data_IF_623638205636
#
_entry.id   IF_623638205636
#
_cell.length_a   1.000
_cell.length_b   1.000
_cell.length_c   1.000
_cell.angle_alpha   90.00
_cell.angle_beta   90.00
_cell.angle_gamma   90.00
#
_symmetry.space_group_name_H-M   'P 1'
#
loop_
_entity.id
_entity.type
_entity.pdbx_description
1 polymer ?
#
# COMPACT_ATOMS: atom_id res chain seq x y z
N UNK A 1 36.14 -24.05 71.71
CA UNK A 1 36.80 -23.57 70.51
C UNK A 1 36.24 -23.79 69.53
N UNK A 2 35.51 -25.16 69.07
CA UNK A 2 35.21 -25.98 68.11
C UNK A 2 33.84 -25.74 67.22
N UNK A 3 33.01 -25.01 68.34
CA UNK A 3 32.16 -24.69 67.93
C UNK A 3 31.92 -23.35 66.71
N UNK A 4 32.78 -22.48 67.12
CA UNK A 4 33.04 -21.16 66.00
C UNK A 4 33.22 -21.45 64.53
N UNK A 5 34.22 -22.11 64.42
CA UNK A 5 34.79 -23.03 63.17
C UNK A 5 33.46 -23.56 62.59
N UNK A 6 32.82 -24.56 63.06
CA UNK A 6 31.43 -24.86 62.51
C UNK A 6 30.39 -24.17 61.90
N UNK A 7 30.42 -22.62 62.22
CA UNK A 7 29.16 -22.22 62.19
C UNK A 7 29.91 -21.40 60.80
N UNK A 8 30.67 -20.55 60.90
CA UNK A 8 31.99 -19.78 59.84
C UNK A 8 31.79 -21.03 58.28
N UNK A 9 31.89 -22.29 58.52
CA UNK A 9 32.52 -23.65 57.67
C UNK A 9 30.58 -23.79 56.76
N UNK A 10 29.49 -23.12 57.59
CA UNK A 10 27.96 -23.50 57.57
C UNK A 10 27.67 -22.27 56.54
N UNK A 11 27.56 -21.28 56.95
CA UNK A 11 27.92 -20.11 56.67
C UNK A 11 28.50 -19.71 54.60
N UNK A 12 29.47 -20.38 54.83
CA UNK A 12 30.42 -20.67 53.78
C UNK A 12 29.17 -21.35 52.79
N UNK A 13 29.36 -22.47 52.97
CA UNK A 13 28.31 -23.65 52.85
C UNK A 13 26.62 -23.03 51.64
N UNK A 14 26.05 -22.07 53.20
CA UNK A 14 24.64 -21.27 52.59
C UNK A 14 24.89 -20.78 51.50
N UNK A 15 26.13 -19.85 51.27
CA UNK A 15 26.44 -18.74 50.55
C UNK A 15 27.05 -19.54 49.44
N UNK A 16 27.74 -20.48 49.19
CA UNK A 16 27.66 -21.07 48.31
C UNK A 16 26.61 -21.89 47.46
N UNK A 17 25.70 -22.47 48.67
CA UNK A 17 24.19 -23.04 47.78
C UNK A 17 23.19 -21.78 47.32
N UNK A 18 23.29 -20.44 47.82
CA UNK A 18 22.88 -19.00 46.97
C UNK A 18 23.68 -18.71 45.63
N UNK A 19 24.61 -19.14 45.34
CA UNK A 19 25.10 -18.61 44.18
C UNK A 19 24.75 -19.75 43.53
N UNK A 20 24.41 -20.79 43.54
CA UNK A 20 24.38 -21.65 42.72
C UNK A 20 22.74 -21.46 42.00
N UNK A 21 22.07 -20.86 42.87
CA UNK A 21 20.15 -20.70 41.88
C UNK A 21 20.75 -19.50 41.15
N UNK A 22 21.41 -19.93 39.85
CA UNK A 22 21.61 -19.27 38.93
C UNK A 22 20.73 -18.56 38.23
N UNK A 23 20.61 -16.95 38.07
CA UNK A 23 19.34 -16.45 37.53
C UNK A 23 18.95 -17.78 36.45
N UNK A 24 17.98 -17.95 36.47
CA UNK A 24 17.15 -18.54 35.70
C UNK A 24 16.81 -17.11 34.75
N UNK A 25 17.53 -17.35 33.25
CA UNK A 25 17.26 -16.48 32.08
C UNK A 25 15.76 -16.63 31.72
N UNK A 26 14.70 -15.84 32.73
CA UNK A 26 13.87 -15.80 32.48
C UNK A 26 13.82 -15.62 30.73
N UNK A 27 13.35 -16.91 30.41
CA UNK A 27 13.67 -17.11 28.66
C UNK A 27 12.20 -16.75 28.84
N UNK A 28 11.69 -14.87 28.43
CA UNK A 28 10.61 -14.47 27.69
C UNK A 28 10.51 -15.21 26.77
N UNK A 29 9.51 -16.55 26.79
CA UNK A 29 8.86 -16.92 25.67
C UNK A 29 9.01 -16.50 23.95
N UNK A 30 9.90 -16.94 23.36
CA UNK A 30 9.68 -16.22 22.00
C UNK A 30 8.66 -15.23 22.00
N UNK A 31 8.71 -14.24 21.94
CA UNK A 31 8.17 -13.04 21.25
C UNK A 31 7.46 -13.64 20.13
N UNK A 32 5.82 -13.75 20.45
CA UNK A 32 4.71 -14.27 19.03
C UNK A 32 5.31 -13.82 18.54
N UNK A 33 6.04 -14.23 17.38
CA UNK A 33 5.81 -13.65 16.10
C UNK A 33 5.16 -13.13 15.17
N UNK A 34 4.62 -11.73 15.83
CA UNK A 34 3.63 -11.06 15.93
C UNK A 34 3.94 -10.40 14.46
N UNK A 35 4.15 -11.03 13.40
CA UNK A 35 4.04 -10.51 12.05
C UNK A 35 2.70 -10.35 11.24
N UNK A 36 2.81 -9.13 10.68
CA UNK A 36 1.08 -9.19 9.91
C UNK A 36 1.47 -8.14 9.18
N UNK A 37 0.82 -8.52 7.81
CA UNK A 37 0.78 -7.58 6.81
C UNK A 37 -0.97 -7.17 6.58
N UNK A 38 -1.53 -5.92 5.87
CA UNK A 38 -2.68 -5.68 5.31
C UNK A 38 -2.53 -4.66 4.95
N UNK A 39 -3.36 -4.84 3.89
CA UNK A 39 -3.20 -3.79 2.29
C UNK A 39 -4.57 -4.11 1.59
N UNK A 40 -4.75 -2.05 1.58
CA UNK A 40 -6.38 -2.11 1.21
C UNK A 40 -6.23 -2.32 -0.23
N UNK A 41 -7.48 -2.18 -0.56
CA UNK A 41 -7.67 -1.84 -1.78
C UNK A 41 -8.20 -0.58 -2.13
N UNK A 42 -7.84 -0.60 -3.45
CA UNK A 42 -7.48 0.65 -4.14
C UNK A 42 -8.52 1.00 -5.47
N UNK A 43 -8.81 2.40 -5.35
CA UNK A 43 -9.52 2.86 -6.28
C UNK A 43 -8.64 4.16 -6.96
N UNK A 44 -8.59 3.92 -8.52
CA UNK A 44 -7.71 5.17 -9.35
C UNK A 44 -8.64 5.34 -10.05
N UNK A 45 -8.45 7.16 -10.66
CA UNK A 45 -9.25 7.21 -11.63
C UNK A 45 -8.71 7.16 -13.20
N UNK A 46 -9.48 7.16 -14.09
CA UNK A 46 -9.24 6.50 -15.52
C UNK A 46 -8.58 7.49 -15.93
N UNK A 47 -7.35 8.31 -15.72
CA UNK A 47 -6.06 9.10 -16.27
C UNK A 47 -4.86 8.11 -15.75
N UNK A 48 -4.02 8.74 -17.11
CA UNK A 48 -3.10 7.96 -16.65
C UNK A 48 -2.15 8.57 -15.15
N UNK A 49 -0.70 7.92 -14.18
CA UNK A 49 -0.41 8.77 -13.44
C UNK A 49 -0.06 7.31 -12.54
N UNK A 50 0.11 8.51 -11.50
CA UNK A 50 0.68 7.42 -10.09
C UNK A 50 -0.77 7.83 -9.08
N UNK A 51 -0.99 6.03 -8.62
CA UNK A 51 -1.95 6.09 -7.22
C UNK A 51 -0.84 5.93 -6.34
N UNK A 52 -1.70 5.65 -5.07
CA UNK A 52 -1.14 4.55 -4.21
C UNK A 52 -1.83 3.70 -3.18
N UNK A 53 -1.50 2.90 -2.72
CA UNK A 53 -2.12 1.95 -1.88
C UNK A 53 -1.37 1.88 -0.48
N UNK A 54 -2.50 1.62 0.58
CA UNK A 54 -2.18 1.54 1.66
C UNK A 54 -1.77 0.32 2.51
N UNK A 55 -1.00 0.64 3.30
CA UNK A 55 -0.78 -0.88 3.98
C UNK A 55 -0.09 -0.87 5.08
N UNK A 56 -0.38 -1.55 6.52
CA UNK A 56 0.48 -1.63 7.36
C UNK A 56 0.77 -2.71 8.00
N UNK A 57 2.38 -3.18 8.07
CA UNK A 57 2.41 -4.26 8.92
C UNK A 57 3.87 -4.15 9.68
N UNK A 58 4.30 -4.75 10.37
CA UNK A 58 5.51 -4.93 11.18
C UNK A 58 6.81 -4.48 10.80
N UNK A 59 7.57 -3.66 10.91
CA UNK A 59 9.19 -3.69 10.78
C UNK A 59 9.97 -4.37 9.35
N UNK A 60 10.20 -5.71 10.48
CA UNK A 60 10.53 -6.77 9.60
C UNK A 60 9.93 -7.28 8.07
N UNK A 61 8.39 -6.95 8.26
CA UNK A 61 7.71 -7.80 6.93
C UNK A 61 8.00 -5.96 5.89
N UNK A 62 7.87 -5.37 6.46
CA UNK A 62 8.25 -3.83 5.65
C UNK A 62 9.30 -3.99 4.94
N UNK A 63 10.43 -4.65 5.44
CA UNK A 63 11.88 -4.12 5.10
C UNK A 63 11.91 -5.50 4.12
N UNK A 64 11.08 -6.32 3.98
CA UNK A 64 11.21 -7.40 2.77
C UNK A 64 9.54 -7.70 1.58
N UNK A 65 9.38 -6.80 1.58
CA UNK A 65 7.92 -6.40 1.17
C UNK A 65 7.59 -6.53 -0.33
N UNK A 66 7.19 -7.60 -0.80
CA UNK A 66 7.33 -7.70 -2.72
C UNK A 66 6.05 -7.30 -2.68
N UNK A 67 5.25 -7.19 -4.17
CA UNK A 67 4.10 -7.18 -5.00
C UNK A 67 3.99 -7.88 -6.53
N UNK A 68 3.74 -9.03 -6.01
CA UNK A 68 3.19 -9.70 -7.78
C UNK A 68 1.70 -9.52 -8.32
N UNK A 69 1.70 -9.12 -9.79
CA UNK A 69 0.44 -9.50 -9.38
C UNK A 69 -0.13 -10.96 -10.07
N UNK A 70 -1.25 -11.18 -9.42
CA UNK A 70 -2.22 -12.37 -9.66
C UNK A 70 -2.08 -13.11 -10.95
N UNK A 71 -2.75 -12.24 -11.91
CA UNK A 71 -2.60 -12.54 -13.07
C UNK A 71 -2.08 -11.12 -14.16
N UNK A 72 -2.00 -12.05 -14.92
CA UNK A 72 -1.28 -10.59 -16.27
C UNK A 72 -2.25 -9.56 -16.07
N UNK A 73 -0.98 -7.79 -15.86
CA UNK A 73 -2.00 -7.07 -15.62
C UNK A 73 -1.01 -5.91 -16.52
N UNK A 74 -1.35 -5.65 -17.24
CA UNK A 74 -0.80 -4.70 -18.52
C UNK A 74 -0.52 -3.20 -18.42
N UNK A 75 -1.38 -3.08 -17.75
CA UNK A 75 -1.35 -1.25 -17.55
C UNK A 75 -1.45 -0.99 -16.12
N UNK A 76 -0.91 -1.70 -15.30
CA UNK A 76 -0.44 -1.45 -14.08
C UNK A 76 1.38 -2.14 -14.26
N UNK A 77 1.90 -1.06 -13.78
CA UNK A 77 3.55 -1.43 -13.70
C UNK A 77 4.37 0.16 -12.53
N UNK A 78 5.37 -0.24 -12.42
CA UNK A 78 6.29 -0.18 -11.24
C UNK A 78 5.55 0.08 -10.06
N UNK A 79 5.67 -0.74 -9.30
CA UNK A 79 5.32 -1.19 -7.28
C UNK A 79 6.91 -0.24 -6.81
N UNK A 80 6.51 0.84 -6.31
CA UNK A 80 7.43 1.59 -5.22
C UNK A 80 7.48 2.05 -3.70
N UNK A 81 7.34 0.80 -3.37
CA UNK A 81 7.41 0.17 -1.76
C UNK A 81 8.07 1.24 -1.07
N UNK A 82 7.04 1.72 0.12
CA UNK A 82 7.92 3.17 0.97
C UNK A 82 7.05 2.81 2.01
N UNK A 83 7.42 3.50 3.33
CA UNK A 83 6.78 3.55 4.61
C UNK A 83 5.24 3.80 4.53
N UNK A 84 4.74 2.77 5.01
CA UNK A 84 2.92 2.62 4.60
C UNK A 84 2.12 3.19 3.51
N UNK A 85 3.22 3.41 2.36
CA UNK A 85 2.46 3.50 1.02
C UNK A 85 3.22 2.61 0.07
N UNK A 86 2.45 2.01 -1.07
CA UNK A 86 2.53 1.53 -2.05
C UNK A 86 2.29 2.22 -3.35
N UNK A 87 3.64 3.10 -3.71
CA UNK A 87 3.22 3.88 -5.39
C UNK A 87 3.06 3.26 -6.07
N UNK A 88 1.96 3.43 -7.12
CA UNK A 88 2.05 2.38 -8.26
C UNK A 88 1.94 3.32 -9.79
N UNK A 89 2.37 3.18 -10.47
CA UNK A 89 2.09 3.54 -12.39
C UNK A 89 0.83 3.32 -13.03
N UNK A 90 0.12 3.57 -13.66
CA UNK A 90 -0.94 3.03 -13.99
C UNK A 90 -0.73 4.18 -15.38
N UNK A 91 -1.55 3.42 -16.18
CA UNK A 91 -1.95 3.54 -17.76
C UNK A 91 -3.27 4.12 -17.84
N UNK A 92 -3.74 5.22 -18.72
CA UNK A 92 -5.06 5.65 -19.12
C UNK A 92 -5.91 4.29 -19.10
N UNK A 93 -7.16 4.50 -18.29
CA UNK A 93 -7.84 3.49 -19.42
C UNK A 93 -8.76 4.23 -20.03
N UNK A 94 -8.35 3.48 -21.49
CA UNK A 94 -9.29 4.03 -22.81
C UNK A 94 -10.21 2.99 -22.76
N UNK A 95 -10.72 2.13 -22.15
CA UNK A 95 -12.03 0.92 -22.41
C UNK A 95 -13.11 2.14 -21.65
N UNK A 96 -14.33 1.63 -22.33
CA UNK A 96 -15.76 2.55 -22.31
C UNK A 96 -15.79 1.54 -20.48
N UNK A 97 -15.30 0.92 -20.12
CA UNK A 97 -15.82 -0.27 -18.87
C UNK A 97 -14.77 0.34 -17.64
N UNK A 98 -15.12 -0.12 -16.42
CA UNK A 98 -14.02 -0.51 -14.90
C UNK A 98 -13.12 -1.69 -15.17
N UNK A 99 -12.02 -1.19 -15.05
CA UNK A 99 -10.85 -2.52 -15.00
C UNK A 99 -10.26 -2.69 -13.82
N UNK A 100 -9.74 -4.02 -13.15
CA UNK A 100 -9.63 -4.24 -11.89
C UNK A 100 -8.41 -5.23 -12.31
N UNK A 101 -7.32 -5.17 -11.28
CA UNK A 101 -6.33 -5.96 -10.91
C UNK A 101 -6.05 -6.49 -9.68
N UNK A 102 -5.69 -8.01 -9.71
CA UNK A 102 -5.42 -8.92 -8.48
C UNK A 102 -4.02 -8.79 -7.75
N UNK A 103 -3.50 -8.43 -6.99
CA UNK A 103 -2.48 -8.14 -6.42
C UNK A 103 -1.80 -9.01 -5.18
N UNK A 104 -0.78 -9.56 -5.00
CA UNK A 104 -0.20 -10.46 -3.50
C UNK A 104 0.85 -9.43 -3.60
N UNK A 105 0.76 -9.02 -2.07
CA UNK A 105 2.14 -8.25 -1.16
C UNK A 105 2.52 -9.34 -0.38
N UNK A 106 3.95 -9.95 -0.04
CA UNK A 106 4.43 -10.73 0.80
C UNK A 106 6.05 -10.28 1.16
N UNK A 107 6.20 -10.67 2.12
CA UNK A 107 7.50 -11.12 3.02
C UNK A 107 7.88 -12.60 2.76
N UNK A 108 8.92 -13.03 2.38
CA UNK A 108 9.49 -14.41 2.23
C UNK A 108 10.00 -14.44 3.65
N UNK A 109 10.80 -13.39 4.27
CA UNK A 109 11.49 -13.36 5.50
C UNK A 109 10.50 -13.59 6.89
N UNK A 110 8.68 -13.06 7.02
CA UNK A 110 8.47 -13.26 7.75
C UNK A 110 6.97 -13.99 7.77
N UNK A 111 6.77 -14.64 6.15
CA UNK A 111 5.88 -15.23 5.79
C UNK A 111 4.45 -14.79 5.69
N UNK A 112 4.47 -13.54 5.69
CA UNK A 112 3.24 -12.86 5.53
C UNK A 112 2.71 -12.43 3.73
N UNK A 113 1.64 -12.47 3.51
CA UNK A 113 0.67 -12.11 2.50
C UNK A 113 -0.46 -11.31 3.04
N UNK A 114 -0.92 -10.85 2.32
CA UNK A 114 -2.11 -10.25 1.69
C UNK A 114 -2.45 -9.96 0.24
N UNK A 115 -3.70 -10.30 -0.36
CA UNK A 115 -4.15 -10.00 -1.33
C UNK A 115 -5.09 -8.55 -1.38
N UNK A 116 -4.66 -7.59 -2.14
CA UNK A 116 -5.27 -6.46 -2.81
C UNK A 116 -5.97 -6.49 -4.10
N UNK A 117 -6.59 -5.15 -4.33
CA UNK A 117 -7.73 -5.09 -5.38
C UNK A 117 -6.94 -3.48 -6.08
N UNK A 118 -6.73 -3.54 -7.06
CA UNK A 118 -6.75 -2.30 -7.87
C UNK A 118 -7.72 -2.15 -8.96
N UNK A 119 -8.37 -1.35 -8.84
CA UNK A 119 -9.28 -0.96 -9.48
C UNK A 119 -9.33 0.42 -10.13
N UNK A 120 -9.52 0.58 -11.45
CA UNK A 120 -9.67 1.93 -12.32
C UNK A 120 -11.00 2.16 -13.07
N UNK A 121 -11.00 3.29 -12.70
CA UNK A 121 -12.39 3.75 -13.43
C UNK A 121 -12.37 3.71 -14.85
N UNK A 122 -13.65 3.69 -15.41
CA UNK A 122 -14.04 3.94 -16.93
C UNK A 122 -13.39 5.47 -17.10
N UNK A 123 -13.05 5.93 -18.57
CA UNK A 123 -13.66 7.31 -18.84
C UNK A 123 -14.96 7.83 -18.72
N UNK A 124 -15.12 8.66 -17.85
CA UNK A 124 -16.32 9.40 -17.72
C UNK A 124 -16.55 10.30 -18.77
N UNK A 125 -17.27 9.73 -20.36
CA UNK A 125 -17.82 10.33 -21.35
C UNK A 125 -18.93 11.15 -20.63
N UNK A 126 -19.46 12.39 -20.32
CA UNK A 126 -20.40 13.09 -20.05
C UNK A 126 -21.73 12.73 -20.88
N UNK A 127 -22.33 11.82 -20.63
CA UNK A 127 -23.91 11.72 -21.16
C UNK A 127 -24.63 13.25 -21.33
N UNK A 128 -24.19 13.46 -22.81
CA UNK A 128 -24.74 14.84 -23.23
C UNK A 128 -24.74 15.06 -24.59
N UNK A 129 -24.41 13.98 -25.28
CA UNK A 129 -24.03 14.47 -27.27
C UNK A 129 -25.08 12.93 -26.85
N UNK A 130 -26.34 13.43 -27.79
CA UNK A 130 -27.24 12.28 -28.62
C UNK A 130 -26.31 12.41 -29.89
N UNK A 131 -25.87 10.80 -30.10
CA UNK A 131 -25.19 10.36 -31.54
C UNK A 131 -25.97 10.44 -32.37
N UNK A 132 -26.24 11.15 -33.39
CA UNK A 132 -26.57 11.08 -35.02
C UNK A 132 -24.94 11.49 -35.66
N UNK A 133 -24.78 9.82 -36.07
CA UNK A 133 -24.18 9.41 -37.36
C UNK A 133 -22.27 9.82 -37.38
N UNK A 134 -21.76 9.16 -37.74
CA UNK A 134 -20.33 9.28 -38.05
C UNK A 134 -19.74 9.84 -37.85
N UNK A 135 -18.20 9.54 -37.76
CA UNK A 135 -17.10 10.20 -38.20
C UNK A 135 -16.20 10.78 -36.91
N UNK A 136 -15.30 9.33 -36.30
CA UNK A 136 -14.01 10.10 -35.16
C UNK A 136 -14.37 11.49 -34.31
N UNK A 137 -14.82 11.58 -33.56
CA UNK A 137 -15.48 12.73 -33.25
C UNK A 137 -14.19 12.88 -32.20
N UNK A 138 -13.07 14.00 -32.39
CA UNK A 138 -12.30 15.01 -31.54
C UNK A 138 -13.21 15.01 -30.62
N UNK A 139 -13.32 14.87 -29.47
CA UNK A 139 -13.82 15.66 -28.39
C UNK A 139 -13.80 17.53 -28.34
N UNK A 140 -14.42 18.14 -28.77
CA UNK A 140 -14.20 19.32 -28.79
C UNK A 140 -15.35 20.42 -27.99
N UNK A 141 -15.70 19.57 -26.63
CA UNK A 141 -16.26 19.87 -25.82
C UNK A 141 -16.11 21.21 -25.15
N UNK A 142 -16.83 21.73 -24.26
CA UNK A 142 -16.51 23.05 -23.23
C UNK A 142 -15.63 22.29 -21.61
N UNK A 143 -14.35 23.24 -21.60
CA UNK A 143 -14.07 22.41 -20.34
C UNK A 143 -14.51 21.98 -19.27
N UNK A 144 -13.95 21.04 -18.97
CA UNK A 144 -14.71 20.38 -17.60
C UNK A 144 -14.49 21.23 -16.09
N UNK A 145 -13.33 21.88 -16.09
CA UNK A 145 -13.15 22.61 -15.52
C UNK A 145 -14.07 23.88 -14.62
N UNK A 146 -13.78 23.63 -13.11
CA UNK A 146 -14.42 25.05 -12.88
C UNK A 146 -13.45 26.52 -12.22
N UNK A 147 -13.86 27.39 -12.43
CA UNK A 147 -12.87 28.72 -12.36
C UNK A 147 -13.01 28.39 -10.35
N UNK A 148 -12.20 29.52 -10.11
CA UNK A 148 -12.10 29.91 -8.62
C UNK A 148 -13.49 31.05 -8.08
N UNK A 149 -14.15 31.01 -8.99
CA UNK A 149 -15.40 31.42 -8.34
C UNK A 149 -16.88 30.41 -8.39
N UNK A 150 -16.45 29.15 -9.01
CA UNK A 150 -17.20 28.03 -8.36
C UNK A 150 -18.19 27.85 -10.17
N UNK A 151 -17.76 28.71 -11.03
CA UNK A 151 -18.64 28.88 -12.46
C UNK A 151 -17.53 28.05 -13.12
N UNK A 152 -18.34 27.04 -14.25
CA UNK A 152 -17.83 26.31 -15.22
C UNK A 152 -17.21 26.90 -16.17
N UNK A 153 -15.65 26.70 -16.74
CA UNK A 153 -14.66 27.11 -17.68
C UNK A 153 -15.69 27.22 -18.64
N UNK A 154 -15.61 28.41 -19.57
CA UNK A 154 -16.24 28.52 -21.08
C UNK A 154 -15.36 28.42 -22.23
N UNK A 155 -13.98 28.19 -21.74
CA UNK A 155 -13.17 27.79 -22.70
C UNK A 155 -13.16 26.32 -23.30
N UNK A 156 -13.17 26.41 -24.46
CA UNK A 156 -13.19 25.08 -25.06
C UNK A 156 -12.54 23.86 -24.57
N UNK A 157 -12.51 22.56 -24.80
CA UNK A 157 -11.28 21.69 -24.39
C UNK A 157 -10.63 21.63 -25.32
N UNK A 158 -9.02 21.12 -24.66
CA UNK A 158 -8.08 20.80 -26.09
C UNK A 158 -8.06 19.43 -26.38
N UNK A 159 -7.93 19.35 -27.70
CA UNK A 159 -7.97 18.17 -28.70
C UNK A 159 -7.67 16.92 -28.13
N UNK A 160 -8.90 15.51 -27.93
CA UNK A 160 -8.52 14.45 -26.87
C UNK A 160 -8.29 14.87 -25.56
N UNK A 161 -8.82 16.16 -24.85
CA UNK A 161 -8.75 16.04 -23.73
C UNK A 161 -10.41 17.06 -23.32
N UNK A 162 -11.01 16.48 -22.11
CA UNK A 162 -12.18 17.04 -21.10
C UNK A 162 -11.47 18.91 -20.99
N UNK A 163 -10.09 18.94 -20.75
CA UNK A 163 -9.56 20.19 -20.11
C UNK A 163 -9.12 21.39 -21.36
N UNK A 164 -9.46 22.88 -21.32
CA UNK A 164 -8.72 23.09 -21.65
C UNK A 164 -7.06 23.53 -21.29
N UNK A 165 -6.77 24.37 -22.22
CA UNK A 165 -4.94 24.60 -21.99
C UNK A 165 -4.51 24.87 -20.59
N UNK A 166 -5.17 25.90 -19.97
CA UNK A 166 -5.58 26.21 -19.23
C UNK A 166 -5.31 25.35 -17.85
N UNK A 167 -6.23 24.04 -17.81
CA UNK A 167 -6.54 23.49 -16.68
C UNK A 167 -5.94 22.18 -17.28
N UNK A 168 -4.40 21.43 -17.82
CA UNK A 168 -3.79 20.69 -17.82
C UNK A 168 -4.27 19.79 -19.06
N UNK A 169 -4.75 20.35 -20.23
CA UNK A 169 -5.09 19.77 -21.26
C UNK A 169 -4.05 20.22 -22.32
#
# INVERSE_FOLDING_TARGET
MHNILNMKVLLILIFALISITGCKKYDFGETPDWHYLIVDDTYAPSWEGKTWVHYTCDYETQNDLYVEPIKYCDWVSDFDVRYEKMYVSLDSNKTGNDRSCLFVAYSEKTGQKDTFKIEQAKVHVPSGASSSGGSSSVFSGQCAARTKKGRRCKRRASKGSIYCWQHGG
#
